data_IF_529716131217
#
_entry.id   IF_529716131217
#
_cell.length_a   1.000
_cell.length_b   1.000
_cell.length_c   1.000
_cell.angle_alpha   90.00
_cell.angle_beta   90.00
_cell.angle_gamma   90.00
#
_symmetry.space_group_name_H-M   'P 1'
#
loop_
_entity.id
_entity.type
_entity.pdbx_description
1 polymer ?
#
# COMPACT_ATOMS: atom_id res chain seq x y z
N UNK A 1 -7.90 5.16 11.92
CA UNK A 1 -9.51 4.81 10.91
C UNK A 1 -9.53 3.01 11.75
N UNK A 2 -11.23 3.29 11.89
CA UNK A 2 -12.01 2.42 13.01
C UNK A 2 -12.69 1.61 12.04
N UNK A 3 -11.59 0.29 12.06
CA UNK A 3 -11.98 -0.97 11.99
C UNK A 3 -11.87 -1.42 9.95
N UNK A 4 -10.19 -1.43 9.86
CA UNK A 4 -9.78 -1.85 8.78
C UNK A 4 -9.16 -3.27 8.92
N UNK A 5 -10.22 -4.46 8.76
CA UNK A 5 -10.49 -5.92 8.62
C UNK A 5 -9.29 -6.22 7.63
N UNK A 6 -8.23 -6.65 7.92
CA UNK A 6 -7.06 -7.38 7.21
C UNK A 6 -7.59 -9.01 7.05
N UNK A 7 -8.72 -9.31 7.23
CA UNK A 7 -9.37 -10.74 7.23
C UNK A 7 -9.31 -11.63 8.19
N UNK A 8 -10.35 -12.15 8.05
CA UNK A 8 -11.02 -12.69 9.74
C UNK A 8 -9.87 -13.76 10.01
N UNK A 9 -9.00 -13.99 9.46
CA UNK A 9 -7.93 -15.56 9.74
C UNK A 9 -7.14 -13.95 10.69
N UNK A 10 -6.58 -12.74 10.37
CA UNK A 10 -5.81 -12.20 10.53
C UNK A 10 -6.16 -11.28 11.87
N UNK A 11 -7.25 -10.75 11.76
CA UNK A 11 -8.55 -9.91 12.66
C UNK A 11 -8.81 -10.75 14.27
N UNK A 12 -8.76 -12.30 14.24
CA UNK A 12 -9.10 -13.52 14.76
C UNK A 12 -7.87 -13.83 15.40
N UNK A 13 -6.50 -13.47 15.16
CA UNK A 13 -5.54 -13.73 15.61
C UNK A 13 -5.02 -12.31 15.91
N UNK A 14 -4.89 -11.25 15.82
CA UNK A 14 -4.90 -9.64 16.62
C UNK A 14 -5.71 -9.50 18.04
N UNK A 15 -7.15 -10.32 17.75
CA UNK A 15 -7.90 -10.35 19.21
C UNK A 15 -6.98 -10.48 19.96
N UNK A 16 -6.52 -12.18 20.10
CA UNK A 16 -6.14 -12.50 21.10
C UNK A 16 -4.55 -12.63 21.43
N UNK A 17 -4.17 -12.28 20.60
CA UNK A 17 -2.08 -12.73 20.65
C UNK A 17 -1.57 -11.29 20.12
N UNK A 18 -2.26 -10.03 19.72
CA UNK A 18 -1.84 -8.43 19.44
C UNK A 18 -2.08 -7.29 20.16
N UNK A 19 -1.28 -6.55 20.96
CA UNK A 19 -1.62 -5.32 21.14
C UNK A 19 -1.66 -4.51 20.08
N UNK A 20 -2.57 -3.88 19.66
CA UNK A 20 -2.72 -2.80 18.34
C UNK A 20 -3.20 -1.17 19.03
N UNK A 21 -2.06 -0.59 18.16
CA UNK A 21 -2.43 0.92 18.65
C UNK A 21 -2.28 1.26 17.21
N UNK A 22 -3.64 2.50 17.08
CA UNK A 22 -3.86 3.09 15.74
C UNK A 22 -2.90 4.42 16.24
N UNK A 23 -2.28 5.13 14.75
CA UNK A 23 -1.95 6.18 14.59
C UNK A 23 -2.41 7.14 14.20
N UNK A 24 -1.90 8.61 14.54
CA UNK A 24 -2.95 9.55 13.75
C UNK A 24 -1.94 10.00 12.27
N UNK A 25 -0.72 9.57 11.92
CA UNK A 25 -0.18 9.64 10.62
C UNK A 25 1.05 8.46 10.22
N UNK A 26 1.02 8.13 9.40
CA UNK A 26 2.49 7.29 8.74
C UNK A 26 3.48 7.59 9.23
N UNK A 27 4.27 9.01 9.41
CA UNK A 27 5.07 9.60 9.90
C UNK A 27 4.76 8.79 11.47
N UNK A 28 4.31 8.79 12.45
CA UNK A 28 4.09 8.79 13.72
C UNK A 28 4.44 7.34 14.18
N UNK A 29 3.39 5.97 13.11
CA UNK A 29 3.90 4.66 12.86
C UNK A 29 5.43 4.40 12.63
N UNK A 30 5.40 4.96 11.59
CA UNK A 30 7.42 4.54 11.14
C UNK A 30 8.14 5.21 12.28
N UNK A 31 7.84 6.38 13.02
CA UNK A 31 9.24 6.67 13.66
C UNK A 31 8.98 6.01 15.61
N UNK A 32 7.39 5.78 15.35
CA UNK A 32 7.26 4.64 16.60
C UNK A 32 8.33 3.65 16.59
N UNK A 33 8.01 3.15 15.33
CA UNK A 33 8.73 1.47 15.18
C UNK A 33 10.11 1.41 15.00
N UNK A 34 10.60 2.60 14.47
CA UNK A 34 11.97 3.19 14.11
C UNK A 34 12.73 3.76 15.59
N UNK A 35 12.06 4.13 16.62
CA UNK A 35 12.48 4.13 18.12
C UNK A 35 12.61 3.18 18.99
N UNK A 36 11.46 1.93 18.51
CA UNK A 36 11.22 0.33 19.48
C UNK A 36 10.34 1.30 19.65
N UNK A 37 9.06 1.73 20.20
CA UNK A 37 8.00 2.48 20.66
C UNK A 37 7.01 1.22 20.28
N UNK A 38 7.53 0.23 18.92
CA UNK A 38 6.52 -0.68 18.70
C UNK A 38 7.08 -1.77 17.88
N UNK A 39 6.77 -2.92 17.91
CA UNK A 39 7.89 -4.07 16.93
C UNK A 39 7.46 -3.95 15.79
N UNK A 40 6.00 -3.71 15.18
CA UNK A 40 5.91 -3.93 13.55
C UNK A 40 4.55 -2.47 13.56
N UNK A 41 4.73 -2.11 12.16
CA UNK A 41 3.62 -1.02 11.81
C UNK A 41 3.22 -2.22 10.74
N UNK A 42 1.35 -2.29 10.69
CA UNK A 42 0.54 -2.73 9.71
C UNK A 42 0.86 -1.37 8.38
N UNK A 43 1.13 -1.52 7.19
CA UNK A 43 1.13 -0.45 6.06
C UNK A 43 1.45 -1.10 5.09
N UNK A 44 0.72 -0.46 3.29
CA UNK A 44 1.10 -0.87 2.62
C UNK A 44 2.56 -1.07 2.10
N UNK A 45 3.56 -1.42 1.48
CA UNK A 45 4.73 -1.78 1.47
C UNK A 45 5.66 -1.02 0.48
N UNK A 46 5.48 -0.95 -0.74
CA UNK A 46 6.40 0.27 -1.15
C UNK A 46 5.73 1.45 -0.82
N UNK A 47 4.53 1.94 -0.72
CA UNK A 47 4.12 3.71 -0.04
C UNK A 47 4.98 3.46 0.87
N UNK A 48 4.82 2.58 2.11
CA UNK A 48 5.64 2.61 3.38
C UNK A 48 7.05 3.03 3.25
N UNK A 49 7.78 1.84 2.43
CA UNK A 49 9.18 2.34 2.48
C UNK A 49 9.53 3.49 1.97
N UNK A 50 9.07 3.76 1.03
CA UNK A 50 9.21 5.57 -0.08
C UNK A 50 9.35 6.40 0.90
N UNK A 51 8.52 6.51 2.06
CA UNK A 51 7.82 7.75 2.90
C UNK A 51 8.75 7.27 4.11
N UNK A 52 9.61 5.82 4.62
CA UNK A 52 10.08 6.06 5.64
C UNK A 52 11.79 6.54 4.95
N UNK A 53 12.07 5.90 3.48
CA UNK A 53 13.15 6.78 2.94
C UNK A 53 13.25 8.27 3.29
N UNK A 54 12.11 8.83 2.63
CA UNK A 54 11.66 10.15 2.91
C UNK A 54 12.18 10.90 4.58
N UNK A 55 11.83 10.28 5.51
CA UNK A 55 11.61 10.82 6.60
C UNK A 55 13.21 10.53 7.44
N UNK A 56 14.11 9.65 6.50
CA UNK A 56 15.30 9.26 6.69
C UNK A 56 15.53 8.63 7.94
N UNK A 57 13.96 7.41 7.70
CA UNK A 57 14.32 6.43 8.19
C UNK A 57 15.23 5.15 7.69
N UNK A 58 15.86 4.24 7.75
CA UNK A 58 16.89 3.42 7.33
C UNK A 58 17.27 1.96 8.38
N UNK A 59 16.31 2.37 9.09
CA UNK A 59 16.56 0.94 10.46
C UNK A 59 15.59 0.37 10.78
N UNK A 60 14.39 0.22 9.71
CA UNK A 60 13.28 -0.79 9.36
C UNK A 60 13.26 -1.49 8.32
N UNK A 61 12.84 -2.33 8.08
CA UNK A 61 12.17 -3.47 7.08
C UNK A 61 10.93 -3.85 6.60
N UNK A 62 10.68 -4.06 5.29
CA UNK A 62 9.69 -4.93 4.99
C UNK A 62 9.92 -6.48 5.48
N UNK A 63 8.38 -6.77 6.06
CA UNK A 63 8.49 -8.57 6.43
C UNK A 63 8.26 -9.36 5.36
N UNK A 64 8.66 -10.44 4.32
CA UNK A 64 8.44 -11.14 3.45
C UNK A 64 7.15 -11.50 3.54
N UNK A 65 6.14 -11.51 4.46
CA UNK A 65 4.72 -12.08 4.67
C UNK A 65 3.79 -10.99 4.64
N UNK A 66 3.01 -11.12 3.82
CA UNK A 66 2.25 -10.32 3.72
C UNK A 66 0.97 -10.17 4.26
N UNK A 67 0.38 -9.16 4.93
CA UNK A 67 -1.07 -10.02 5.72
C UNK A 67 -1.99 -10.07 5.13
N UNK A 68 -2.00 -9.38 3.83
CA UNK A 68 -3.09 -9.25 2.78
C UNK A 68 -2.52 -8.84 1.56
N UNK A 69 -3.41 -8.97 0.33
CA UNK A 69 -2.39 -9.16 -0.91
C UNK A 69 -4.17 -8.29 -0.98
N UNK A 70 -3.78 -7.15 -2.10
CA UNK A 70 -5.13 -6.31 -2.28
C UNK A 70 -4.96 -5.94 -3.51
N UNK A 71 -6.03 -6.52 -4.79
CA UNK A 71 -5.39 -5.76 -6.32
C UNK A 71 -5.85 -4.55 -6.31
N UNK A 72 -5.44 -3.76 -6.97
CA UNK A 72 -5.55 -2.27 -7.51
C UNK A 72 -6.40 -1.74 -8.09
N UNK A 73 -8.16 -1.52 -8.19
CA UNK A 73 -8.61 -1.26 -9.63
C UNK A 73 -8.99 -0.18 -9.70
N UNK A 74 -8.89 0.31 -11.20
CA UNK A 74 -9.39 1.32 -11.79
C UNK A 74 -11.07 1.15 -12.01
N UNK A 75 -11.22 2.40 -10.95
CA UNK A 75 -12.87 2.21 -11.04
C UNK A 75 -13.40 3.47 -11.35
N UNK A 76 -15.14 3.61 -12.06
CA UNK A 76 -15.43 4.49 -12.81
C UNK A 76 -16.92 5.02 -11.95
N UNK A 77 -17.22 6.36 -12.09
CA UNK A 77 -18.56 6.45 -11.93
C UNK A 77 -19.61 5.98 -12.54
N UNK A 78 -20.92 5.25 -11.85
CA UNK A 78 -21.62 4.42 -12.21
C UNK A 78 -22.52 5.29 -13.75
N UNK A 79 -22.40 6.66 -13.39
CA UNK A 79 -23.20 7.83 -13.86
C UNK A 79 -22.13 8.68 -14.86
N UNK A 80 -20.79 8.26 -15.01
CA UNK A 80 -19.91 8.73 -15.99
C UNK A 80 -20.08 8.80 -16.84
N UNK A 81 -20.26 9.73 -18.20
CA UNK A 81 -20.16 9.56 -19.71
C UNK A 81 -19.10 8.71 -20.12
N UNK A 82 -18.37 8.52 -19.43
CA UNK A 82 -17.17 7.64 -20.08
C UNK A 82 -17.40 6.07 -19.26
N UNK A 83 -18.00 6.27 -18.56
CA UNK A 83 -18.37 4.59 -18.18
C UNK A 83 -18.68 4.06 -19.53
N UNK A 84 -18.47 3.87 -20.81
CA UNK A 84 -18.77 3.20 -21.78
C UNK A 84 -17.79 2.06 -21.71
N UNK A 85 -18.66 0.60 -22.47
CA UNK A 85 -18.00 -0.53 -22.45
C UNK A 85 -16.58 -0.24 -23.55
N UNK A 86 -16.84 0.54 -24.22
CA UNK A 86 -15.75 0.59 -25.07
C UNK A 86 -14.42 1.36 -24.36
N UNK A 87 -14.52 2.24 -23.63
CA UNK A 87 -13.43 2.67 -22.70
C UNK A 87 -13.07 1.67 -21.64
N UNK A 88 -14.04 1.16 -21.09
CA UNK A 88 -13.35 -0.13 -20.31
C UNK A 88 -12.51 -1.32 -20.68
N UNK A 89 -12.93 -1.53 -21.93
CA UNK A 89 -11.88 -2.50 -22.91
C UNK A 89 -10.76 -2.40 -23.17
N UNK A 90 -11.13 -0.56 -23.48
CA UNK A 90 -9.66 0.07 -24.15
C UNK A 90 -8.55 -0.21 -22.70
N UNK A 91 -9.14 0.35 -21.40
CA UNK A 91 -8.19 0.47 -20.33
C UNK A 91 -7.78 -0.83 -19.56
N UNK A 92 -8.38 -2.07 -19.67
CA UNK A 92 -8.24 -2.96 -19.72
C UNK A 92 -7.05 -4.08 -20.53
N UNK A 93 -7.70 -3.43 -21.43
CA UNK A 93 -5.86 -4.00 -22.45
C UNK A 93 -4.92 -3.40 -22.14
N UNK A 94 -5.16 -2.11 -22.02
CA UNK A 94 -3.64 -1.01 -21.54
C UNK A 94 -2.79 -2.10 -20.04
N UNK A 95 -3.92 -1.60 -19.15
CA UNK A 95 -3.55 -2.81 -17.97
C UNK A 95 -3.10 -3.94 -18.16
N UNK A 96 -3.46 -4.65 -19.08
CA UNK A 96 -3.03 -6.05 -19.58
C UNK A 96 -1.84 -5.96 -19.88
N UNK A 97 -1.42 -4.90 -20.82
CA UNK A 97 0.02 -4.75 -21.82
C UNK A 97 1.47 -4.06 -20.53
N UNK A 98 0.55 -3.69 -19.85
CA UNK A 98 1.48 -3.20 -18.27
C UNK A 98 2.10 -4.32 -17.30
N UNK A 99 0.91 -5.17 -17.33
CA UNK A 99 1.15 -6.40 -16.46
C UNK A 99 1.93 -7.38 -17.42
N UNK A 100 1.99 -7.79 -18.64
CA UNK A 100 2.53 -8.54 -19.00
C UNK A 100 3.87 -8.53 -19.48
N UNK A 101 3.85 -7.27 -19.94
CA UNK A 101 5.54 -6.62 -20.11
C UNK A 101 6.09 -5.92 -18.75
N UNK A 102 5.50 -6.47 -17.50
CA UNK A 102 6.34 -6.38 -16.57
C UNK A 102 6.64 -4.38 -16.23
N UNK A 103 5.90 -3.56 -16.55
CA UNK A 103 5.99 -1.94 -16.91
C UNK A 103 5.77 -1.97 -15.53
N UNK A 104 5.28 -2.25 -14.65
CA UNK A 104 5.23 -1.70 -12.90
C UNK A 104 6.15 -1.37 -12.56
N UNK A 105 7.12 -2.47 -12.76
CA UNK A 105 8.51 -2.18 -11.85
C UNK A 105 9.06 -1.08 -12.64
N UNK A 106 9.01 -0.26 -13.77
CA UNK A 106 9.56 0.68 -14.02
C UNK A 106 8.87 2.12 -13.71
N UNK A 107 7.40 1.73 -13.36
CA UNK A 107 6.74 2.61 -13.40
C UNK A 107 6.40 3.13 -11.81
N UNK A 108 6.97 2.13 -10.84
CA UNK A 108 7.20 1.93 -9.24
C UNK A 108 8.76 2.79 -9.01
N UNK A 109 9.85 2.39 -9.89
CA UNK A 109 11.17 2.94 -9.90
C UNK A 109 10.71 4.77 -10.06
N UNK A 110 9.64 5.00 -11.22
CA UNK A 110 9.68 6.79 -11.27
C UNK A 110 8.89 6.94 -10.37
N UNK A 111 7.85 6.33 -9.92
CA UNK A 111 7.18 7.07 -8.80
C UNK A 111 8.36 7.42 -8.18
N UNK A 112 8.89 6.52 -7.09
CA UNK A 112 10.06 6.27 -5.91
C UNK A 112 11.45 7.81 -6.30
N UNK A 113 11.71 8.14 -7.33
CA UNK A 113 12.03 8.62 -7.90
C UNK A 113 11.53 10.43 -7.84
N UNK A 114 10.20 10.09 -8.40
CA UNK A 114 9.51 11.50 -8.45
C UNK A 114 9.26 12.07 -6.63
N UNK A 115 8.80 11.06 -5.98
CA UNK A 115 8.43 11.33 -4.57
C UNK A 115 9.77 11.46 -3.62
N UNK A 116 11.03 10.76 -3.92
CA UNK A 116 12.24 11.34 -3.29
C UNK A 116 13.06 12.58 -3.44
N UNK A 117 12.13 13.34 -4.81
CA UNK A 117 12.74 14.58 -4.77
C UNK A 117 11.64 15.94 -4.26
N UNK A 118 10.99 15.82 -4.11
CA UNK A 118 9.63 16.04 -3.41
C UNK A 118 9.51 16.14 -1.40
#
# INVERSE_FOLDING_TARGET
MIYNSFGQAFDQFAKTHLSITEVGSLEQGLLMVASQRADYLIYEDQPGLIFAQKLGVSNIRALPRAITQQKLFLTFSKLSKCNSESLKHRISDALRIIQEEDRQSYYLAKASAYFSQN
#
